data_IF_094675341664
#
_entry.id   IF_094675341664
#
_cell.length_a   1.000
_cell.length_b   1.000
_cell.length_c   1.000
_cell.angle_alpha   90.00
_cell.angle_beta   90.00
_cell.angle_gamma   90.00
#
_symmetry.space_group_name_H-M   'P 1'
#
loop_
_entity.id
_entity.type
_entity.pdbx_description
1 polymer ?
#
# COMPACT_ATOMS: atom_id res chain seq x y z
N UNK A 1 -0.84 -28.16 -9.09
CA UNK A 1 -1.59 -26.76 -8.08
C UNK A 1 -0.62 -26.77 -6.82
N UNK A 2 0.76 -25.75 -7.15
CA UNK A 2 1.64 -25.62 -6.25
C UNK A 2 1.58 -23.67 -6.21
N UNK A 3 0.69 -23.08 -5.74
CA UNK A 3 0.50 -21.60 -5.29
C UNK A 3 1.45 -21.71 -4.03
N UNK A 4 2.40 -21.41 -4.64
CA UNK A 4 3.76 -20.71 -3.30
C UNK A 4 3.07 -18.67 -2.92
N UNK A 5 3.25 -18.41 -1.54
CA UNK A 5 2.67 -17.45 -1.13
C UNK A 5 3.48 -17.01 -0.69
N UNK A 6 5.36 -16.49 -1.42
CA UNK A 6 6.19 -15.73 -1.27
C UNK A 6 6.47 -14.74 -2.44
N UNK A 7 6.19 -13.62 -2.22
CA UNK A 7 5.86 -12.05 -2.95
C UNK A 7 7.10 -12.54 -3.92
N UNK A 8 6.99 -13.27 -5.10
CA UNK A 8 7.86 -13.30 -6.95
C UNK A 8 6.81 -11.97 -7.35
N UNK A 9 7.44 -10.82 -6.42
CA UNK A 9 6.78 -9.53 -7.29
C UNK A 9 7.79 -9.20 -7.46
N UNK A 10 7.76 -9.24 -9.10
CA UNK A 10 8.36 -8.47 -10.02
C UNK A 10 9.19 -7.09 -9.78
N UNK A 11 10.24 -6.83 -9.65
CA UNK A 11 10.30 -5.22 -9.52
C UNK A 11 9.45 -4.23 -9.12
N UNK A 12 8.93 -4.21 -10.50
CA UNK A 12 7.65 -3.29 -10.70
C UNK A 12 6.81 -3.12 -10.09
N UNK A 13 5.92 -4.66 -9.14
CA UNK A 13 5.14 -4.63 -8.26
C UNK A 13 5.76 -3.89 -7.04
N UNK A 14 6.85 -4.60 -6.10
CA UNK A 14 7.63 -3.72 -5.03
C UNK A 14 7.50 -2.26 -5.31
N UNK A 15 7.93 -1.49 -6.60
CA UNK A 15 7.53 -0.11 -6.72
C UNK A 15 6.47 0.63 -7.07
N UNK A 16 5.54 -0.38 -7.28
CA UNK A 16 4.25 -0.13 -7.22
C UNK A 16 3.44 0.40 -5.85
N UNK A 17 3.92 -0.48 -4.74
CA UNK A 17 3.62 -1.12 -3.67
C UNK A 17 3.87 -0.21 -2.72
N UNK A 18 5.28 0.52 -3.25
CA UNK A 18 6.11 1.32 -2.27
C UNK A 18 5.54 2.67 -2.96
N UNK A 19 5.11 2.57 -3.96
CA UNK A 19 4.76 4.27 -4.49
C UNK A 19 3.18 4.19 -3.90
N UNK A 20 2.53 3.38 -3.55
CA UNK A 20 1.10 3.16 -2.90
C UNK A 20 1.25 3.51 -1.46
N UNK A 21 2.17 2.99 -0.87
CA UNK A 21 2.29 3.35 0.64
C UNK A 21 2.66 4.89 1.27
N UNK A 22 3.85 5.15 -0.04
CA UNK A 22 4.26 6.20 0.14
C UNK A 22 3.10 7.54 0.01
N UNK A 23 2.14 7.17 -1.11
CA UNK A 23 0.90 7.95 -1.51
C UNK A 23 0.02 8.15 -0.57
N UNK A 24 -0.34 7.00 0.54
CA UNK A 24 -1.26 6.98 1.36
C UNK A 24 -0.43 7.77 2.60
N UNK A 25 0.88 7.68 2.37
CA UNK A 25 1.58 8.24 3.91
C UNK A 25 1.74 9.89 3.87
N UNK A 26 1.32 10.60 2.82
CA UNK A 26 1.33 11.92 2.44
C UNK A 26 -0.05 12.59 3.29
N UNK A 27 -0.94 12.23 3.23
CA UNK A 27 -2.25 12.58 3.87
C UNK A 27 -3.30 11.34 4.01
N UNK A 28 -3.89 11.31 4.83
CA UNK A 28 -5.61 10.78 5.31
C UNK A 28 -6.13 10.64 4.36
N UNK A 29 -6.35 9.27 3.77
CA UNK A 29 -7.56 9.26 2.65
C UNK A 29 -8.15 8.48 2.84
N UNK A 30 -9.40 8.75 2.11
CA UNK A 30 -10.56 7.54 2.37
C UNK A 30 -10.60 6.72 1.40
N UNK A 31 -11.19 5.46 2.10
CA UNK A 31 -11.64 4.12 1.25
C UNK A 31 -11.71 4.39 -0.43
N UNK A 32 -12.79 5.22 -0.20
CA UNK A 32 -13.62 5.97 -1.58
C UNK A 32 -12.39 6.39 -2.62
N UNK A 33 -11.59 7.48 -2.07
CA UNK A 33 -10.67 7.94 -2.56
C UNK A 33 -9.48 6.86 -3.09
N UNK A 34 -9.14 6.61 -1.99
CA UNK A 34 -7.87 4.98 -2.67
C UNK A 34 -8.36 4.49 -3.83
N UNK A 35 -9.52 3.95 -3.86
CA UNK A 35 -10.29 2.95 -4.57
C UNK A 35 -10.37 3.96 -6.20
N UNK A 36 -10.77 5.00 -6.25
CA UNK A 36 -10.99 6.22 -7.35
C UNK A 36 -9.58 5.92 -8.13
N UNK A 37 -8.76 6.41 -7.19
CA UNK A 37 -7.19 6.47 -7.61
C UNK A 37 -6.63 5.27 -7.71
N UNK A 38 -6.73 3.96 -7.24
CA UNK A 38 -5.82 3.30 -7.86
C UNK A 38 -6.57 1.87 -8.35
N UNK A 39 -7.86 2.10 -8.23
CA UNK A 39 -8.65 0.79 -8.88
C UNK A 39 -8.61 1.03 -10.24
N UNK A 40 -8.60 1.97 -11.12
CA UNK A 40 -8.69 2.57 -12.65
C UNK A 40 -7.74 1.82 -12.69
N UNK A 41 -6.46 1.43 -12.25
CA UNK A 41 -4.93 1.18 -13.66
C UNK A 41 -4.65 0.02 -13.38
N UNK A 42 -5.18 -0.78 -14.34
CA UNK A 42 -4.58 -2.44 -14.22
C UNK A 42 -3.33 -2.84 -13.96
N UNK A 43 -2.16 -1.97 -13.52
CA UNK A 43 -0.81 -2.24 -12.67
C UNK A 43 -1.06 -1.98 -11.08
N UNK A 44 -1.91 -1.19 -11.25
CA UNK A 44 -2.40 -0.40 -9.45
C UNK A 44 -2.88 -1.14 -8.49
N UNK A 45 -3.52 -2.02 -9.08
CA UNK A 45 -4.91 -2.65 -8.52
C UNK A 45 -3.99 -3.75 -7.62
N UNK A 46 -3.20 -4.45 -8.01
CA UNK A 46 -2.18 -5.35 -7.23
C UNK A 46 -1.57 -4.66 -6.35
N UNK A 47 -1.36 -3.20 -5.62
CA UNK A 47 -0.68 -3.01 -4.34
C UNK A 47 -1.30 -2.55 -3.70
N UNK A 48 -2.93 -1.87 -3.95
CA UNK A 48 -3.61 -2.08 -2.83
C UNK A 48 -4.17 -3.47 -2.43
N UNK A 49 -4.08 -4.31 -3.02
CA UNK A 49 -4.50 -6.11 -2.48
C UNK A 49 -3.08 -6.24 -1.95
N UNK A 50 -1.70 -6.17 -2.72
CA UNK A 50 -0.68 -6.37 -1.65
C UNK A 50 -0.35 -6.15 -0.55
N UNK A 51 -0.57 -4.45 -0.25
CA UNK A 51 -0.90 -3.90 0.95
C UNK A 51 -2.18 -4.22 1.86
N UNK A 52 -2.93 -4.56 1.24
CA UNK A 52 -4.06 -4.84 2.23
C UNK A 52 -3.65 -6.66 2.98
N UNK A 53 -2.98 -7.07 1.75
CA UNK A 53 -2.92 -9.00 2.10
C UNK A 53 -1.72 -9.02 3.15
N UNK A 54 -0.61 -8.10 2.44
CA UNK A 54 0.31 -8.48 3.64
C UNK A 54 0.20 -7.65 4.76
N UNK A 55 -1.12 -6.76 5.32
CA UNK A 55 -1.22 -5.95 6.11
C UNK A 55 -0.44 -5.21 6.67
N UNK A 56 -0.15 -3.88 5.57
CA UNK A 56 0.73 -2.73 5.15
C UNK A 56 -0.07 -1.84 5.38
N UNK A 57 -1.30 -1.57 5.69
CA UNK A 57 -2.52 -0.68 5.34
C UNK A 57 -3.44 -1.20 6.06
N UNK A 58 -4.38 -0.65 7.13
CA UNK A 58 -5.30 -1.14 7.71
C UNK A 58 -6.88 -0.04 7.04
N UNK A 59 -8.04 -0.37 7.59
CA UNK A 59 -9.71 0.66 6.99
C UNK A 59 -10.27 0.27 8.41
N UNK A 60 -9.78 1.34 9.19
CA UNK A 60 -10.94 1.36 10.57
C UNK A 60 -11.72 1.03 10.22
N UNK A 61 -12.99 0.89 10.81
CA UNK A 61 -14.49 0.84 11.03
C UNK A 61 -14.63 2.24 11.32
N UNK A 62 -15.33 3.45 10.39
CA UNK A 62 -15.56 4.63 10.71
C UNK A 62 -16.87 4.74 11.12
N UNK A 63 -17.10 5.29 12.34
CA UNK A 63 -18.26 5.72 12.87
C UNK A 63 -19.39 5.77 12.16
N UNK A 64 -20.49 5.83 12.57
CA UNK A 64 -22.38 5.57 11.35
C UNK A 64 -21.80 7.02 10.87
N UNK A 65 -22.01 7.05 9.15
CA UNK A 65 -22.24 8.11 8.32
C UNK A 65 -20.77 8.70 8.38
N UNK A 66 -19.70 8.66 8.57
CA UNK A 66 -18.43 8.88 8.11
C UNK A 66 -18.03 7.57 7.10
N UNK A 67 -16.51 8.24 6.03
CA UNK A 67 -16.07 7.75 5.42
C UNK A 67 -15.06 6.99 6.01
N UNK A 68 -14.48 5.44 5.61
CA UNK A 68 -13.68 4.91 6.37
C UNK A 68 -12.21 5.49 5.83
N UNK A 69 -11.11 5.50 6.07
CA UNK A 69 -10.12 6.02 6.27
C UNK A 69 -8.85 5.18 6.43
N UNK A 70 -8.12 5.30 5.34
CA UNK A 70 -6.85 4.32 5.24
C UNK A 70 -5.72 4.47 5.90
N UNK A 71 -5.39 3.77 6.80
CA UNK A 71 -4.53 4.30 7.65
C UNK A 71 -2.86 2.97 7.37
N UNK A 72 -1.88 3.44 7.44
CA UNK A 72 -0.45 2.75 7.47
C UNK A 72 -0.32 2.40 8.60
N UNK A 73 -0.22 0.60 8.73
CA UNK A 73 0.64 -0.23 9.75
C UNK A 73 1.77 0.36 10.58
N UNK A 74 1.99 0.09 11.90
CA UNK A 74 3.51 -0.40 11.97
C UNK A 74 4.33 -0.88 10.97
N UNK A 75 3.80 -1.92 10.31
CA UNK A 75 4.36 -2.84 9.58
C UNK A 75 4.46 -2.02 7.73
N UNK A 76 3.53 -1.23 7.54
CA UNK A 76 3.36 -0.58 6.24
C UNK A 76 4.74 0.60 6.54
N UNK A 77 4.98 1.69 7.28
CA UNK A 77 5.23 2.11 7.76
C UNK A 77 7.07 2.18 7.81
N UNK A 78 7.12 0.67 8.36
CA UNK A 78 8.60 0.68 8.50
C UNK A 78 9.36 -0.01 7.29
N UNK A 79 8.27 -0.72 5.90
CA UNK A 79 8.86 -0.93 4.85
C UNK A 79 9.23 0.69 3.90
N UNK A 80 8.18 1.57 4.21
CA UNK A 80 8.51 2.26 3.69
C UNK A 80 9.57 3.62 4.38
N UNK A 81 9.84 3.62 5.46
CA UNK A 81 11.10 3.91 6.01
C UNK A 81 12.22 3.67 5.45
N UNK A 82 12.29 1.77 5.23
CA UNK A 82 13.19 0.85 4.85
C UNK A 82 14.00 1.72 3.47
N UNK A 83 12.68 1.52 2.38
CA UNK A 83 12.95 2.11 1.38
C UNK A 83 13.44 3.20 1.14
N UNK A 84 12.81 4.44 1.55
CA UNK A 84 13.18 5.64 1.24
C UNK A 84 14.72 5.94 2.04
N UNK A 85 14.80 5.14 3.05
CA UNK A 85 16.68 5.02 3.53
C UNK A 85 17.38 4.54 2.58
N UNK A 86 17.33 3.23 1.70
CA UNK A 86 18.09 2.97 0.83
C UNK A 86 17.95 3.93 -0.40
N UNK A 87 16.97 4.24 -0.64
CA UNK A 87 17.07 5.61 -1.68
C UNK A 87 18.05 6.61 -1.44
N UNK A 88 17.82 7.05 -0.10
CA UNK A 88 18.80 7.93 0.27
C UNK A 88 20.38 7.51 0.83
N UNK A 89 20.94 6.35 0.36
CA UNK A 89 22.40 6.09 0.38
C UNK A 89 22.69 5.65 -1.32
N UNK A 90 22.67 6.52 -1.85
CA UNK A 90 23.48 5.73 -3.07
C UNK A 90 25.29 5.89 -2.69
N UNK A 91 25.35 4.44 -2.51
CA UNK A 91 26.73 3.51 -2.55
C UNK A 91 27.47 4.00 -3.98
#
# INVERSE_FOLDING_TARGET
>A
MNESPILEAGTSQLGNLLQFLDWIAERPRTYVQTMDAWRSSCPRLSAWEDATTNGLVDVPRSPAGAEAVVVLTPKGQALLASARGAAANPA
#
